data_IF_656960133046
#
_entry.id   IF_656960133046
#
_cell.length_a   1.000
_cell.length_b   1.000
_cell.length_c   1.000
_cell.angle_alpha   90.00
_cell.angle_beta   90.00
_cell.angle_gamma   90.00
#
_symmetry.space_group_name_H-M   'P 1'
#
loop_
_entity.id
_entity.type
_entity.pdbx_description
1 polymer ?
#
# COMPACT_ATOMS: atom_id res chain seq x y z
N UNK A 1 35.12 24.49 -11.45
CA UNK A 1 34.05 24.33 -10.72
C UNK A 1 32.54 24.67 -12.17
N UNK A 2 31.96 23.54 -12.66
CA UNK A 2 30.74 23.61 -13.84
C UNK A 2 29.56 23.30 -12.85
N UNK A 3 28.95 23.90 -12.68
CA UNK A 3 27.29 23.84 -12.20
C UNK A 3 27.36 23.04 -13.13
N UNK A 4 26.14 22.22 -13.10
CA UNK A 4 25.42 20.92 -13.66
C UNK A 4 23.88 21.37 -13.62
N UNK A 5 23.00 22.31 -14.08
CA UNK A 5 21.78 22.24 -13.96
C UNK A 5 20.82 21.14 -14.23
N UNK A 6 20.94 20.42 -13.78
CA UNK A 6 19.60 19.27 -14.15
C UNK A 6 18.14 20.31 -13.99
N UNK A 7 17.92 19.83 -15.10
CA UNK A 7 16.46 20.74 -15.79
C UNK A 7 15.26 19.30 -15.49
N UNK A 8 14.90 19.76 -14.40
CA UNK A 8 13.55 18.96 -14.22
C UNK A 8 12.51 19.43 -15.32
N UNK A 9 12.62 18.42 -16.40
CA UNK A 9 11.40 18.86 -17.32
C UNK A 9 9.56 18.51 -16.67
N UNK A 10 9.27 19.35 -15.81
CA UNK A 10 7.97 19.22 -15.77
C UNK A 10 7.24 19.33 -17.04
N UNK A 11 6.26 17.87 -17.31
CA UNK A 11 5.60 18.32 -18.30
C UNK A 11 4.02 18.16 -17.42
N UNK A 12 3.90 19.66 -17.97
CA UNK A 12 2.16 19.88 -17.57
C UNK A 12 1.36 19.79 -18.44
N UNK A 13 0.64 18.39 -18.76
CA UNK A 13 0.01 18.44 -19.67
C UNK A 13 -1.57 18.83 -19.84
N UNK A 14 -2.03 19.93 -19.91
CA UNK A 14 -3.08 21.20 -20.08
C UNK A 14 -4.02 20.44 -20.56
N UNK A 15 -4.97 19.70 -20.49
CA UNK A 15 -5.96 19.46 -21.62
C UNK A 15 -7.11 20.86 -21.59
N UNK A 16 -6.33 21.99 -22.16
CA UNK A 16 -7.06 22.62 -23.20
C UNK A 16 -8.81 21.92 -23.89
N UNK A 17 -9.81 21.88 -23.30
CA UNK A 17 -10.95 21.25 -24.23
C UNK A 17 -10.93 22.81 -25.02
N UNK A 18 -11.17 22.58 -26.49
CA UNK A 18 -10.96 23.43 -27.30
C UNK A 18 -13.01 23.29 -27.59
N UNK A 19 -13.79 23.70 -27.70
CA UNK A 19 -15.04 23.91 -27.88
C UNK A 19 -15.17 25.01 -29.08
N UNK A 20 -15.12 24.34 -30.39
CA UNK A 20 -15.20 25.41 -31.45
C UNK A 20 -15.18 24.67 -32.54
N UNK A 21 -16.84 24.82 -33.33
CA UNK A 21 -17.07 24.32 -34.80
C UNK A 21 -17.62 22.65 -34.98
N UNK A 22 -18.66 23.05 -34.79
CA UNK A 22 -19.87 22.69 -35.47
C UNK A 22 -19.76 23.61 -36.82
N UNK A 23 -19.55 23.38 -38.03
CA UNK A 23 -20.24 23.29 -39.14
C UNK A 23 -20.08 22.56 -39.98
N UNK A 24 -21.21 21.62 -41.17
CA UNK A 24 -21.36 21.50 -42.30
C UNK A 24 -20.06 20.47 -43.18
N UNK A 25 -20.63 19.40 -43.47
CA UNK A 25 -21.02 18.85 -44.73
C UNK A 25 -20.14 17.73 -45.38
N UNK A 26 -21.15 16.88 -45.36
CA UNK A 26 -21.34 15.68 -46.43
C UNK A 26 -20.31 14.30 -46.47
N UNK A 27 -20.31 13.52 -46.47
CA UNK A 27 -20.39 12.16 -47.04
C UNK A 27 -19.35 11.61 -47.04
N UNK A 28 -18.60 10.03 -46.06
CA UNK A 28 -17.77 9.35 -46.46
C UNK A 28 -17.59 8.40 -45.53
N UNK A 29 -18.39 7.10 -44.84
CA UNK A 29 -19.24 6.76 -43.82
C UNK A 29 -17.53 6.24 -44.02
N UNK A 30 -16.51 6.13 -42.75
CA UNK A 30 -15.43 5.49 -41.98
C UNK A 30 -16.20 5.25 -40.57
N UNK A 31 -16.70 4.16 -40.40
CA UNK A 31 -16.88 4.15 -38.58
C UNK A 31 -15.91 4.29 -37.63
N UNK A 32 -16.08 5.42 -37.24
CA UNK A 32 -14.49 5.92 -36.03
C UNK A 32 -15.08 4.99 -35.44
N UNK A 33 -13.83 4.20 -34.98
CA UNK A 33 -13.93 3.19 -34.18
C UNK A 33 -13.93 4.35 -32.51
N UNK A 34 -15.40 4.16 -31.61
CA UNK A 34 -15.64 4.49 -29.96
C UNK A 34 -14.91 4.00 -28.68
N UNK A 35 -14.27 3.12 -29.61
CA UNK A 35 -12.61 2.71 -28.73
C UNK A 35 -11.44 3.87 -28.73
N UNK A 36 -11.38 4.29 -27.06
CA UNK A 36 -10.29 5.26 -27.29
C UNK A 36 -9.13 4.42 -27.95
N UNK A 37 -8.41 5.39 -28.38
CA UNK A 37 -6.99 5.44 -29.28
C UNK A 37 -6.18 4.36 -27.70
N UNK A 38 -5.45 3.13 -28.64
CA UNK A 38 -4.72 2.74 -27.64
C UNK A 38 -3.47 3.33 -27.35
N UNK A 39 -3.37 3.00 -25.75
CA UNK A 39 -2.35 4.05 -25.04
C UNK A 39 -1.16 3.97 -25.97
N UNK A 40 -0.39 4.57 -25.99
CA UNK A 40 1.06 5.15 -26.30
C UNK A 40 2.07 4.00 -26.01
N UNK A 41 3.06 3.63 -26.49
CA UNK A 41 4.49 3.13 -26.29
C UNK A 41 4.61 3.25 -24.54
N UNK A 42 4.27 4.32 -24.68
CA UNK A 42 5.09 5.38 -23.66
C UNK A 42 4.32 5.12 -22.71
N UNK A 43 2.81 5.32 -22.44
CA UNK A 43 2.09 5.03 -21.27
C UNK A 43 1.79 3.81 -20.89
N UNK A 44 2.23 2.86 -21.68
CA UNK A 44 2.17 1.51 -21.37
C UNK A 44 3.87 1.16 -20.60
N UNK A 45 4.17 1.88 -20.69
CA UNK A 45 5.70 1.94 -19.65
C UNK A 45 5.53 2.06 -18.71
N UNK A 46 4.62 3.39 -18.36
CA UNK A 46 4.59 3.80 -17.15
C UNK A 46 3.78 3.43 -16.56
N UNK A 47 2.57 2.70 -16.90
CA UNK A 47 1.66 2.20 -16.30
C UNK A 47 1.96 1.14 -16.02
N UNK A 48 3.28 0.03 -16.29
CA UNK A 48 4.20 -0.89 -16.22
C UNK A 48 4.62 -0.44 -15.09
N UNK A 49 5.31 0.55 -14.74
CA UNK A 49 6.49 0.73 -13.71
C UNK A 49 5.11 0.99 -12.77
N UNK A 50 4.31 1.71 -12.78
CA UNK A 50 3.43 1.89 -11.57
C UNK A 50 2.92 0.71 -10.71
N UNK A 51 2.43 -0.64 -12.07
CA UNK A 51 1.75 -1.56 -11.68
C UNK A 51 3.37 -2.55 -10.74
N UNK A 52 4.29 -2.53 -11.33
CA UNK A 52 5.69 -2.91 -10.75
C UNK A 52 5.73 -2.44 -8.79
N UNK A 53 5.92 -1.06 -8.76
CA UNK A 53 5.91 -0.31 -7.77
C UNK A 53 4.56 -0.84 -6.80
N UNK A 54 3.43 -0.82 -7.30
CA UNK A 54 2.40 -1.42 -6.28
C UNK A 54 2.50 -2.15 -5.62
N UNK A 55 2.93 -3.56 -6.81
CA UNK A 55 2.86 -5.11 -6.58
C UNK A 55 4.09 -5.36 -5.28
N UNK A 56 5.21 -4.40 -5.54
CA UNK A 56 6.19 -4.55 -4.86
C UNK A 56 6.24 -4.29 -3.67
N UNK A 57 5.38 -2.78 -3.43
CA UNK A 57 4.42 -2.59 -1.78
C UNK A 57 3.93 -3.30 -1.33
N UNK A 58 3.07 -4.19 -2.19
CA UNK A 58 2.37 -5.34 -1.52
C UNK A 58 3.04 -6.49 -1.32
N UNK A 59 4.33 -6.75 -2.15
CA UNK A 59 5.02 -7.97 -1.52
C UNK A 59 5.96 -7.38 -0.50
N UNK A 60 6.23 -6.19 0.07
CA UNK A 60 6.50 -5.96 1.11
C UNK A 60 6.03 -6.31 2.56
N UNK A 61 4.63 -5.41 2.11
CA UNK A 61 3.77 -5.97 3.59
C UNK A 61 3.47 -7.11 3.59
N UNK A 62 2.84 -8.21 2.90
CA UNK A 62 2.48 -9.50 3.04
C UNK A 62 2.82 -10.25 1.67
N UNK A 63 3.73 -10.50 1.22
CA UNK A 63 4.54 -11.51 0.11
C UNK A 63 3.91 -12.47 -0.42
N UNK A 64 3.01 -13.38 0.84
CA UNK A 64 2.62 -14.80 0.62
C UNK A 64 0.96 -14.46 0.23
N UNK A 65 0.24 -13.11 0.56
CA UNK A 65 -1.21 -12.65 0.45
C UNK A 65 -1.09 -12.66 -1.21
N UNK A 66 0.38 -11.99 -1.97
CA UNK A 66 0.75 -11.28 -3.15
C UNK A 66 0.68 -12.34 -3.82
N UNK A 67 0.66 -12.95 -3.69
CA UNK A 67 1.89 -14.89 -4.44
C UNK A 67 0.46 -15.70 -4.24
N UNK A 68 0.63 -16.51 -5.48
CA UNK A 68 -0.22 -17.82 -5.55
C UNK A 68 0.15 -19.19 -5.21
N UNK A 69 1.61 -19.35 -5.79
CA UNK A 69 1.97 -20.58 -5.67
C UNK A 69 3.45 -20.71 -4.49
N UNK A 70 3.15 -19.96 -3.35
CA UNK A 70 4.11 -20.11 -2.07
C UNK A 70 4.00 -21.03 -1.15
N UNK A 71 5.02 -21.50 -0.66
CA UNK A 71 4.74 -22.01 0.60
C UNK A 71 4.54 -21.05 1.68
N UNK A 72 3.86 -21.18 2.66
CA UNK A 72 4.16 -20.28 4.10
C UNK A 72 4.74 -20.80 5.13
N UNK A 73 6.21 -20.05 5.52
CA UNK A 73 6.90 -20.88 6.74
C UNK A 73 6.42 -21.38 7.63
N UNK A 74 6.73 -21.89 8.76
CA UNK A 74 6.24 -22.46 9.82
C UNK A 74 6.63 -21.81 10.57
N UNK A 75 8.03 -21.83 10.25
CA UNK A 75 9.22 -21.91 11.43
C UNK A 75 9.66 -20.13 11.19
N UNK A 76 10.23 -19.50 12.27
CA UNK A 76 10.65 -18.18 12.70
C UNK A 76 11.83 -18.02 11.60
N UNK A 77 11.75 -16.20 10.42
CA UNK A 77 12.89 -16.06 9.90
C UNK A 77 14.27 -16.40 10.21
N UNK A 78 15.07 -16.73 9.83
CA UNK A 78 16.37 -17.10 10.96
C UNK A 78 17.19 -15.94 11.13
N UNK A 79 17.07 -14.34 10.82
CA UNK A 79 17.54 -13.53 11.40
C UNK A 79 16.66 -13.03 12.48
N UNK A 80 14.97 -13.62 12.79
CA UNK A 80 14.54 -13.07 13.77
C UNK A 80 15.07 -13.12 15.54
N UNK A 81 16.10 -14.19 15.37
CA UNK A 81 17.15 -14.71 16.61
C UNK A 81 17.97 -13.76 16.30
N UNK A 82 18.11 -12.79 16.40
CA UNK A 82 19.23 -11.43 16.40
C UNK A 82 18.71 -10.80 17.10
N UNK A 83 17.01 -10.58 17.43
CA UNK A 83 15.99 -9.57 18.50
C UNK A 83 15.84 -10.37 19.13
N UNK A 84 15.03 -9.41 20.19
CA UNK A 84 14.15 -10.25 21.23
C UNK A 84 13.35 -9.41 21.87
N UNK A 85 12.98 -8.20 21.39
CA UNK A 85 11.77 -7.48 21.82
C UNK A 85 10.41 -7.88 21.04
N UNK A 86 10.56 -7.59 19.47
CA UNK A 86 9.42 -8.12 18.80
C UNK A 86 9.08 -9.71 19.32
N UNK A 87 7.46 -9.81 19.46
CA UNK A 87 7.35 -10.89 19.95
C UNK A 87 6.63 -11.83 19.20
N UNK A 88 6.83 -11.38 17.69
CA UNK A 88 5.97 -12.39 16.57
C UNK A 88 6.50 -13.39 16.33
N UNK A 89 6.30 -14.19 15.79
CA UNK A 89 6.70 -15.71 14.91
C UNK A 89 6.04 -16.26 14.08
N UNK A 90 6.88 -17.25 13.67
CA UNK A 90 6.27 -17.84 12.35
C UNK A 90 6.43 -17.30 10.74
N UNK A 91 5.32 -16.76 10.37
CA UNK A 91 5.68 -16.35 9.08
C UNK A 91 5.74 -14.88 9.05
N UNK A 92 5.12 -14.40 10.10
CA UNK A 92 4.93 -12.70 10.15
C UNK A 92 6.08 -12.44 10.74
N UNK A 93 7.19 -13.05 10.87
CA UNK A 93 8.64 -12.81 11.03
C UNK A 93 9.46 -12.59 9.79
N UNK A 94 8.79 -12.96 8.50
CA UNK A 94 9.09 -12.69 6.94
C UNK A 94 8.75 -11.68 6.30
N UNK A 95 7.82 -10.90 6.80
CA UNK A 95 7.00 -10.08 6.58
C UNK A 95 8.02 -8.74 6.46
N UNK A 96 8.59 -7.83 5.35
CA UNK A 96 9.48 -7.23 5.42
C UNK A 96 9.46 -6.28 6.19
N UNK A 97 7.81 -5.38 6.19
CA UNK A 97 8.09 -4.36 7.34
C UNK A 97 7.62 -4.81 8.86
N UNK A 98 7.96 -5.73 8.81
CA UNK A 98 8.20 -6.12 10.83
C UNK A 98 9.59 -6.06 10.72
N UNK A 99 10.76 -6.34 10.13
CA UNK A 99 12.05 -5.34 9.95
C UNK A 99 12.31 -4.06 9.90
N UNK A 100 11.74 -3.92 8.60
CA UNK A 100 12.01 -2.32 7.92
C UNK A 100 11.14 -1.21 8.34
N UNK A 101 9.67 -1.57 9.03
CA UNK A 101 9.00 -0.77 9.49
C UNK A 101 7.98 -0.31 8.41
N UNK A 102 7.06 0.31 8.47
CA UNK A 102 6.09 0.93 7.53
C UNK A 102 6.25 2.06 7.58
N UNK A 103 7.27 2.74 7.82
CA UNK A 103 8.22 4.41 7.27
C UNK A 103 9.96 3.72 6.59
N UNK A 104 9.65 3.06 6.56
CA UNK A 104 11.17 2.16 5.56
C UNK A 104 12.13 2.63 6.88
N UNK A 105 12.13 3.02 7.83
CA UNK A 105 13.45 3.44 8.12
C UNK A 105 14.27 2.30 9.48
N UNK A 106 13.08 1.43 10.03
CA UNK A 106 13.33 0.19 10.50
C UNK A 106 13.33 0.76 11.97
N UNK A 107 14.68 0.53 12.74
CA UNK A 107 15.28 0.95 13.93
C UNK A 107 15.31 2.26 14.27
N UNK A 108 15.52 3.48 12.76
CA UNK A 108 15.90 4.86 13.10
C UNK A 108 14.62 5.41 12.70
N UNK A 109 13.60 4.77 12.71
CA UNK A 109 12.41 5.57 12.53
C UNK A 109 11.02 5.09 13.67
N UNK A 110 9.88 4.86 13.19
CA UNK A 110 8.61 4.80 13.45
C UNK A 110 9.29 3.40 14.44
N UNK A 111 9.84 2.24 13.99
CA UNK A 111 9.79 1.11 14.96
C UNK A 111 11.45 1.21 15.41
N UNK A 112 11.83 2.60 15.90
CA UNK A 112 12.77 2.70 16.84
C UNK A 112 12.55 2.15 18.20
N UNK A 113 11.58 1.89 18.78
CA UNK A 113 11.53 1.55 19.93
C UNK A 113 10.18 1.01 20.19
N UNK A 114 9.31 0.54 21.53
CA UNK A 114 8.04 -0.06 21.40
C UNK A 114 8.09 -1.80 20.88
N UNK A 115 7.05 -2.28 20.98
CA UNK A 115 6.74 -3.74 21.04
C UNK A 115 7.10 -4.19 19.61
N UNK A 116 7.17 -3.45 18.42
CA UNK A 116 8.22 -3.29 17.15
C UNK A 116 9.63 -3.32 16.75
N UNK A 117 10.34 -2.73 17.72
CA UNK A 117 11.30 -2.62 17.81
C UNK A 117 12.47 -4.07 17.76
N UNK A 118 13.06 -3.49 16.44
CA UNK A 118 13.83 -5.24 16.55
C UNK A 118 15.12 -4.97 16.23
N UNK A 119 15.84 -3.65 16.29
CA UNK A 119 17.19 -3.46 15.70
C UNK A 119 17.48 -3.44 14.48
N UNK A 120 16.79 -3.82 13.23
CA UNK A 120 17.21 -3.97 12.33
C UNK A 120 16.86 -2.59 11.23
N UNK A 121 18.04 -2.08 10.66
CA UNK A 121 17.75 -0.74 10.02
C UNK A 121 16.57 -1.30 8.53
N UNK A 122 15.62 0.03 8.34
CA UNK A 122 14.85 0.54 7.07
C UNK A 122 16.25 0.30 6.10
N UNK A 123 14.83 0.33 4.96
CA UNK A 123 15.12 0.29 3.54
C UNK A 123 15.51 1.49 2.73
N UNK A 124 15.21 2.83 3.22
CA UNK A 124 14.76 3.85 2.59
C UNK A 124 16.38 4.14 2.38
N UNK A 125 17.52 3.80 2.87
CA UNK A 125 19.07 4.19 2.84
C UNK A 125 19.51 3.46 1.85
N UNK A 126 19.45 2.42 1.75
CA UNK A 126 19.20 1.59 0.25
C UNK A 126 18.76 1.93 -0.78
N UNK A 127 17.14 2.23 -0.74
CA UNK A 127 16.53 3.07 -1.85
C UNK A 127 17.31 3.85 -2.41
N UNK A 128 18.19 5.09 -1.81
CA UNK A 128 18.29 6.10 -2.31
C UNK A 128 20.04 5.77 -2.54
N UNK A 129 21.09 5.31 -2.38
CA UNK A 129 22.09 4.73 -2.25
C UNK A 129 22.53 3.82 -3.53
N UNK A 130 21.67 2.42 -3.66
CA UNK A 130 21.91 1.44 -3.95
C UNK A 130 20.94 1.38 -5.83
N UNK A 131 21.44 0.90 -6.85
CA UNK A 131 20.98 0.35 -8.24
C UNK A 131 19.85 -0.69 -7.55
N UNK A 132 18.98 -0.67 -8.52
CA UNK A 132 17.96 -1.94 -8.34
C UNK A 132 18.72 -3.08 -8.28
N UNK A 133 19.56 -3.41 -9.22
CA UNK A 133 20.67 -5.10 -9.16
C UNK A 133 20.93 -5.23 -7.88
N UNK A 134 21.72 -4.50 -7.32
CA UNK A 134 22.19 -4.35 -5.97
C UNK A 134 21.50 -5.21 -4.78
N UNK A 135 19.86 -4.73 -4.83
CA UNK A 135 18.73 -4.80 -3.76
C UNK A 135 18.49 -5.96 -4.28
N UNK A 136 18.30 -6.25 -6.10
CA UNK A 136 17.74 -7.93 -6.38
C UNK A 136 19.26 -8.89 -5.78
N UNK A 137 20.12 -8.12 -5.74
CA UNK A 137 21.36 -9.59 -5.40
C UNK A 137 21.00 -9.27 -3.71
N UNK A 138 20.82 -8.60 -3.32
CA UNK A 138 20.87 -8.44 -1.22
C UNK A 138 19.68 -9.74 -1.26
N UNK A 139 18.11 -9.39 -1.95
CA UNK A 139 17.22 -10.20 -1.94
C UNK A 139 17.73 -11.76 -2.52
N UNK A 140 18.33 -12.12 -3.32
CA UNK A 140 17.75 -13.54 -3.90
C UNK A 140 19.75 -14.01 -3.70
N UNK A 141 20.09 -14.11 -2.10
CA UNK A 141 21.15 -14.66 -2.01
C UNK A 141 22.54 -14.30 -2.00
N UNK A 142 22.78 -12.94 -3.46
CA UNK A 142 24.47 -13.05 -3.31
C UNK A 142 24.95 -11.90 -2.28
N UNK A 143 24.20 -11.51 -1.43
CA UNK A 143 25.40 -10.72 -0.47
C UNK A 143 25.68 -11.28 0.82
N UNK A 144 26.90 -11.02 1.31
CA UNK A 144 27.73 -11.84 1.85
C UNK A 144 26.73 -12.55 3.37
N UNK A 145 25.75 -11.79 3.52
CA UNK A 145 24.71 -12.92 4.66
C UNK A 145 23.92 -13.34 3.97
N UNK A 146 23.80 -14.49 3.55
CA UNK A 146 22.84 -15.63 3.13
C UNK A 146 21.63 -15.95 4.09
N UNK A 147 21.24 -14.94 4.86
CA UNK A 147 20.58 -15.13 5.80
C UNK A 147 19.08 -14.28 5.30
N UNK A 148 19.44 -13.07 4.32
CA UNK A 148 18.21 -12.50 3.58
C UNK A 148 17.74 -13.04 2.24
N UNK A 149 17.78 -14.35 2.13
CA UNK A 149 17.71 -14.88 0.82
C UNK A 149 15.91 -15.42 1.02
N UNK A 150 15.55 -14.36 0.07
CA UNK A 150 13.95 -15.14 -0.29
C UNK A 150 13.53 -15.90 -1.72
N UNK A 151 14.46 -15.83 -2.23
CA UNK A 151 14.29 -17.05 -3.87
C UNK A 151 13.58 -18.01 -3.48
N UNK A 152 13.88 -18.88 -1.91
CA UNK A 152 12.71 -20.06 -1.54
C UNK A 152 11.39 -19.59 -1.30
N UNK A 153 10.93 -18.23 -1.30
CA UNK A 153 9.64 -18.20 -0.57
C UNK A 153 9.15 -17.33 -1.77
N UNK A 154 9.67 -16.61 -2.52
CA UNK A 154 8.92 -15.94 -3.77
C UNK A 154 10.27 -16.26 -5.38
N UNK A 155 9.54 -15.62 -5.93
CA UNK A 155 9.97 -16.02 -7.51
C UNK A 155 10.55 -14.82 -7.93
N UNK A 156 11.16 -14.95 -9.59
CA UNK A 156 12.50 -13.97 -9.98
C UNK A 156 11.90 -12.40 -10.04
N UNK A 157 10.44 -12.69 -10.41
CA UNK A 157 9.35 -11.59 -11.31
C UNK A 157 9.40 -10.61 -9.66
N UNK A 158 8.98 -11.53 -8.61
CA UNK A 158 8.53 -11.03 -7.29
C UNK A 158 9.86 -10.38 -6.79
N UNK A 159 10.98 -10.56 -6.95
CA UNK A 159 12.09 -10.21 -6.11
C UNK A 159 12.13 -8.65 -6.54
N UNK A 160 12.63 -8.71 -8.62
CA UNK A 160 12.43 -7.72 -9.16
C UNK A 160 11.50 -6.98 -8.95
N UNK A 161 9.97 -7.12 -8.47
CA UNK A 161 9.19 -6.10 -8.40
C UNK A 161 9.60 -5.32 -6.78
N UNK A 162 10.05 -6.27 -5.97
CA UNK A 162 10.15 -5.61 -4.60
C UNK A 162 11.13 -4.85 -4.54
N UNK A 163 12.59 -5.41 -5.11
CA UNK A 163 13.70 -3.90 -5.30
C UNK A 163 13.60 -2.98 -5.89
N UNK A 164 12.41 -3.03 -7.45
CA UNK A 164 12.11 -2.06 -8.07
C UNK A 164 11.10 -0.95 -6.73
N UNK A 165 10.17 -1.59 -6.17
CA UNK A 165 9.63 -0.67 -5.72
C UNK A 165 10.67 -0.15 -3.99
N UNK A 166 11.93 -0.61 -3.77
CA UNK A 166 12.84 -0.65 -2.77
C UNK A 166 13.12 1.02 -3.25
N UNK A 167 13.50 0.83 -4.64
CA UNK A 167 13.92 1.35 -5.20
C UNK A 167 13.58 2.90 -5.77
N UNK A 168 12.38 2.35 -6.41
CA UNK A 168 10.90 3.89 -6.82
C UNK A 168 10.34 3.89 -6.15
N UNK A 169 9.44 3.06 -5.72
CA UNK A 169 7.77 3.37 -4.49
C UNK A 169 8.60 3.78 -2.92
N UNK A 170 10.15 3.54 -2.32
CA UNK A 170 10.02 4.06 -1.36
C UNK A 170 9.94 5.49 -0.90
N UNK A 171 9.29 5.94 -0.20
CA UNK A 171 9.26 7.76 -0.55
C UNK A 171 9.82 7.84 1.51
N UNK A 172 10.36 9.59 1.63
CA UNK A 172 10.76 9.93 2.77
C UNK A 172 9.00 10.27 3.37
N UNK A 173 8.32 9.51 4.41
CA UNK A 173 6.95 9.12 5.43
C UNK A 173 7.53 10.56 6.05
N UNK A 174 8.49 11.19 6.64
CA UNK A 174 8.50 12.53 7.14
C UNK A 174 8.21 13.77 6.81
N UNK A 175 7.94 13.38 5.10
CA UNK A 175 7.11 14.80 4.72
C UNK A 175 5.53 14.51 4.99
N UNK A 176 5.02 13.74 5.07
CA UNK A 176 4.15 13.35 5.48
C UNK A 176 3.56 13.22 6.84
N UNK A 177 4.00 12.58 7.38
CA UNK A 177 3.87 12.54 9.22
C UNK A 177 4.75 12.86 10.09
N UNK A 178 4.66 13.25 10.97
CA UNK A 178 5.46 13.75 12.08
C UNK A 178 6.07 12.97 12.81
N UNK A 179 7.20 12.89 14.08
CA UNK A 179 7.67 11.64 14.47
C UNK A 179 6.78 11.56 15.94
N UNK A 180 5.50 11.88 15.85
CA UNK A 180 4.56 11.89 16.56
C UNK A 180 3.47 10.93 16.30
N UNK A 181 3.47 10.72 14.90
CA UNK A 181 2.52 10.37 13.43
C UNK A 181 1.28 11.27 13.74
N UNK A 182 1.68 12.84 13.53
CA UNK A 182 0.75 13.62 12.79
C UNK A 182 1.20 13.88 11.38
N UNK A 183 -0.30 14.24 10.71
CA UNK A 183 -0.16 14.56 9.49
C UNK A 183 0.94 16.16 9.09
N UNK A 184 1.30 16.65 8.58
CA UNK A 184 2.28 17.50 8.51
C UNK A 184 1.88 18.76 7.79
N UNK A 185 0.43 18.10 7.45
CA UNK A 185 -0.33 19.25 6.32
C UNK A 185 -1.63 18.10 5.89
N UNK A 186 -2.44 19.09 4.77
CA UNK A 186 -3.44 18.33 4.10
C UNK A 186 -4.86 18.77 4.44
N UNK A 187 -5.81 18.76 3.99
CA UNK A 187 -7.68 18.93 3.66
C UNK A 187 -8.41 17.99 4.13
N UNK A 188 -8.92 18.08 5.45
CA UNK A 188 -9.87 16.95 6.14
C UNK A 188 -11.47 17.52 4.77
N UNK A 189 -11.56 18.40 4.72
CA UNK A 189 -12.70 18.61 3.91
C UNK A 189 -12.50 17.52 2.60
N UNK A 190 -10.86 17.77 1.87
CA UNK A 190 -10.55 17.41 0.77
C UNK A 190 -10.63 15.87 1.06
N UNK A 191 -9.70 15.71 1.78
CA UNK A 191 -9.48 13.89 2.67
C UNK A 191 -11.84 13.51 2.61
N UNK A 192 -12.23 13.71 3.24
CA UNK A 192 -13.41 13.55 3.39
C UNK A 192 -14.39 13.35 1.54
N UNK A 193 -13.82 14.29 0.81
CA UNK A 193 -14.59 13.91 -0.57
C UNK A 193 -14.07 12.78 -0.94
N UNK A 194 -12.22 12.70 -1.11
CA UNK A 194 -11.47 11.38 -1.36
C UNK A 194 -12.24 10.27 -1.39
N UNK A 195 -11.97 10.08 0.24
CA UNK A 195 -12.80 8.86 1.23
C UNK A 195 -14.18 8.46 0.64
N UNK A 196 -15.13 9.58 0.70
CA UNK A 196 -16.40 8.65 0.30
C UNK A 196 -16.44 8.53 -1.03
N UNK A 197 -15.70 8.96 -2.44
CA UNK A 197 -16.37 8.47 -3.60
C UNK A 197 -15.13 7.30 -4.50
N UNK A 198 -13.84 7.39 -3.74
CA UNK A 198 -12.90 5.94 -4.31
C UNK A 198 -12.78 4.98 -2.89
N UNK A 199 -13.12 5.04 -1.31
CA UNK A 199 -13.19 4.12 -0.18
C UNK A 199 -14.64 3.53 0.58
N UNK A 200 -14.97 4.41 0.88
CA UNK A 200 -16.73 4.32 1.13
C UNK A 200 -17.52 3.02 0.46
N UNK A 201 -17.68 3.65 -0.87
CA UNK A 201 -19.12 2.96 -1.31
C UNK A 201 -19.27 1.83 -1.62
N UNK A 202 -17.98 1.09 -1.29
CA UNK A 202 -18.13 -0.43 -2.17
C UNK A 202 -17.37 -1.20 -0.84
N UNK A 203 -16.22 -0.88 0.05
CA UNK A 203 -15.96 -1.21 0.69
C UNK A 203 -16.11 -0.97 2.32
N UNK A 204 -15.36 0.34 2.28
CA UNK A 204 -15.04 1.00 3.84
C UNK A 204 -16.35 1.36 4.55
N UNK A 205 -17.15 1.37 3.75
CA UNK A 205 -18.73 2.45 4.53
C UNK A 205 -18.37 3.64 4.61
N UNK A 206 -19.59 4.33 4.95
CA UNK A 206 -19.06 5.88 4.68
C UNK A 206 -18.88 6.21 6.03
N UNK A 207 -18.48 6.00 7.48
CA UNK A 207 -17.64 6.05 8.38
C UNK A 207 -16.35 5.43 8.90
N UNK A 208 -16.45 4.49 7.15
CA UNK A 208 -15.05 3.54 7.63
C UNK A 208 -14.85 2.17 8.55
N UNK A 209 -16.23 2.19 8.88
CA UNK A 209 -16.38 0.50 9.78
C UNK A 209 -16.50 -0.65 9.17
N UNK A 210 -16.96 -0.49 7.47
CA UNK A 210 -17.43 -1.42 7.21
C UNK A 210 -16.32 -2.55 7.11
N UNK A 211 -15.43 -2.64 7.31
CA UNK A 211 -14.69 -3.65 7.48
C UNK A 211 -13.78 -3.71 8.61
N UNK A 212 -13.77 -5.02 9.69
CA UNK A 212 -12.98 -4.93 11.11
C UNK A 212 -11.62 -5.85 10.47
N UNK A 213 -11.05 -5.34 10.67
CA UNK A 213 -9.40 -5.73 10.42
C UNK A 213 -8.97 -6.15 11.60
N UNK A 214 -8.88 -6.14 12.90
CA UNK A 214 -8.92 -6.41 14.46
C UNK A 214 -9.79 -8.00 14.49
N UNK A 215 -10.43 -8.16 15.69
CA UNK A 215 -11.08 -9.06 16.05
C UNK A 215 -12.11 -8.46 16.75
N UNK A 216 -13.31 -9.31 17.33
CA UNK A 216 -14.63 -9.53 17.53
C UNK A 216 -14.75 -8.33 18.89
N UNK A 217 -13.46 -8.67 19.86
CA UNK A 217 -13.46 -7.85 21.09
C UNK A 217 -12.68 -6.86 20.95
N UNK A 218 -11.63 -6.77 20.17
CA UNK A 218 -10.90 -5.57 19.60
C UNK A 218 -11.00 -4.86 18.31
N UNK A 219 -11.58 -4.51 17.95
CA UNK A 219 -11.92 -4.07 16.35
C UNK A 219 -11.04 -2.86 16.32
N UNK A 220 -10.56 -2.94 14.59
CA UNK A 220 -9.65 -2.32 14.11
C UNK A 220 -10.53 -1.94 13.04
N UNK A 221 -10.79 -0.49 12.92
CA UNK A 221 -11.73 0.38 11.31
C UNK A 221 -10.06 1.44 10.97
N UNK A 222 -10.71 1.67 9.53
CA UNK A 222 -10.18 2.63 8.99
C UNK A 222 -9.17 3.63 9.75
N UNK A 223 -10.20 4.49 10.77
CA UNK A 223 -10.03 5.49 11.93
C UNK A 223 -8.63 4.77 12.97
N UNK A 224 -8.62 3.46 13.28
CA UNK A 224 -8.12 3.18 14.05
C UNK A 224 -6.83 2.88 13.53
N UNK A 225 -6.33 2.62 12.66
CA UNK A 225 -5.03 2.45 11.63
C UNK A 225 -4.26 3.90 11.34
N UNK A 226 -5.33 4.66 10.86
CA UNK A 226 -4.96 6.05 10.71
C UNK A 226 -4.62 6.85 11.90
N UNK A 227 -5.15 6.38 12.96
CA UNK A 227 -4.69 7.24 14.20
C UNK A 227 -3.64 6.26 14.75
N UNK A 228 -3.55 5.80 14.95
CA UNK A 228 -1.76 4.36 15.74
C UNK A 228 -1.08 4.22 14.76
N UNK A 229 -1.45 4.02 13.51
CA UNK A 229 -0.61 3.65 12.70
C UNK A 229 -0.18 4.41 11.29
N UNK A 230 -0.04 5.45 11.62
CA UNK A 230 -0.26 6.24 9.88
C UNK A 230 0.64 5.93 8.66
N UNK A 231 1.89 5.67 9.18
CA UNK A 231 2.76 4.84 7.89
C UNK A 231 2.23 3.39 7.88
N UNK A 232 1.45 2.86 8.33
CA UNK A 232 0.66 1.55 7.49
C UNK A 232 -0.18 2.20 7.07
N UNK A 233 -1.46 3.43 7.14
CA UNK A 233 -2.36 3.63 6.76
C UNK A 233 -1.70 4.13 5.32
N UNK A 234 -0.57 5.00 4.54
CA UNK A 234 0.12 5.07 4.08
C UNK A 234 0.51 4.62 3.47
N UNK A 235 1.00 3.74 3.66
CA UNK A 235 1.35 2.80 2.88
C UNK A 235 0.47 1.86 1.70
N UNK A 236 -0.72 1.34 3.06
CA UNK A 236 -1.73 0.56 2.10
C UNK A 236 -2.00 1.25 1.25
N UNK A 237 -2.66 2.32 1.43
CA UNK A 237 -3.25 3.66 0.61
C UNK A 237 -2.49 3.55 -1.03
N UNK A 238 -1.27 3.71 -0.51
CA UNK A 238 -0.27 3.85 -1.54
C UNK A 238 -0.33 2.71 -2.64
N UNK A 239 -0.05 1.33 -1.97
CA UNK A 239 0.13 0.16 -2.61
C UNK A 239 -1.22 -0.34 -2.73
N UNK A 240 -2.35 -0.76 -2.38
CA UNK A 240 -3.17 -1.15 -2.18
C UNK A 240 -2.87 -2.38 -0.75
N UNK A 241 -3.66 -3.27 -0.65
CA UNK A 241 -3.83 -4.20 0.27
C UNK A 241 -3.67 -5.37 0.05
N UNK A 242 -2.35 -6.37 0.14
CA UNK A 242 -2.51 -7.97 -0.05
C UNK A 242 -3.12 -8.91 -0.27
N UNK A 243 -3.67 -9.53 -1.51
CA UNK A 243 -4.78 -10.22 -1.38
C UNK A 243 -6.24 -9.59 -1.58
N UNK A 244 -5.71 -8.07 -1.98
CA UNK A 244 -7.50 -7.97 -1.81
C UNK A 244 -7.63 -7.15 -3.44
N UNK A 245 -9.02 -6.56 -3.24
CA UNK A 245 -9.61 -5.69 -4.66
C UNK A 245 -8.66 -4.15 -4.36
N UNK A 246 -8.46 -3.55 -3.04
CA UNK A 246 -7.95 -2.73 -2.57
C UNK A 246 -7.52 -1.49 -3.81
N UNK A 247 -7.89 -0.40 -4.35
CA UNK A 247 -7.30 0.34 -5.58
C UNK A 247 -5.81 0.73 -4.84
N UNK A 248 -4.49 0.72 -5.27
CA UNK A 248 -3.50 1.43 -5.18
C UNK A 248 -3.32 2.85 -5.70
N UNK A 249 -3.06 3.65 -4.53
CA UNK A 249 -2.84 5.26 -4.85
C UNK A 249 -1.80 5.64 -6.09
N UNK A 250 -1.06 4.82 -5.99
CA UNK A 250 0.26 4.72 -7.36
C UNK A 250 -0.55 4.57 -8.65
N UNK A 251 -1.17 3.82 -9.06
CA UNK A 251 -1.81 3.26 -10.16
C UNK A 251 -2.28 3.77 -10.39
N UNK A 252 -3.67 5.02 -9.82
CA UNK A 252 -4.29 6.07 -9.74
C UNK A 252 -3.47 7.22 -10.09
N UNK A 253 -2.31 7.48 -9.86
CA UNK A 253 -1.16 8.76 -10.27
C UNK A 253 -1.87 9.86 -8.56
N UNK A 254 -2.25 9.22 -7.68
CA UNK A 254 -2.35 10.10 -6.67
C UNK A 254 -1.17 10.70 -6.07
N UNK A 255 -1.08 11.67 -5.82
CA UNK A 255 0.14 12.38 -5.15
C UNK A 255 0.26 11.83 -3.37
N UNK A 256 1.40 12.96 -3.03
CA UNK A 256 1.66 13.18 -1.59
C UNK A 256 0.01 13.91 -0.84
N UNK A 257 -0.36 14.72 -1.58
CA UNK A 257 -1.30 15.38 -0.99
C UNK A 257 -2.70 15.10 -1.23
N UNK A 258 -2.99 14.47 -1.93
CA UNK A 258 -4.40 13.41 -2.01
C UNK A 258 -3.74 12.41 -0.78
N UNK A 259 -3.13 11.77 -0.13
CA UNK A 259 -2.39 10.90 0.99
C UNK A 259 -2.61 11.45 1.87
N UNK A 260 -2.36 12.55 2.33
CA UNK A 260 -2.31 13.51 3.24
C UNK A 260 -3.76 13.85 3.31
N UNK A 261 -4.77 14.64 2.82
CA UNK A 261 -5.54 15.11 2.66
C UNK A 261 -6.54 13.62 3.10
N UNK A 262 -6.71 12.36 2.36
CA UNK A 262 -6.89 11.00 3.00
C UNK A 262 -7.20 10.77 4.34
N UNK A 263 -5.71 10.94 5.05
CA UNK A 263 -5.09 10.46 6.22
C UNK A 263 -5.73 11.48 7.01
N UNK A 264 -5.87 13.05 7.23
CA UNK A 264 -6.44 14.40 7.98
C UNK A 264 -7.86 13.69 8.25
N UNK A 265 -8.69 13.44 7.03
CA UNK A 265 -9.87 12.83 7.30
C UNK A 265 -9.84 11.48 8.12
N UNK A 266 -9.49 10.78 7.47
CA UNK A 266 -9.70 8.88 7.69
C UNK A 266 -8.79 9.34 9.37
N UNK A 267 -8.27 10.24 9.95
CA UNK A 267 -8.45 10.37 11.75
C UNK A 267 -9.18 10.62 11.91
N UNK A 268 -10.35 10.89 11.81
CA UNK A 268 -11.55 11.81 12.59
C UNK A 268 -12.47 10.43 12.22
N UNK A 269 -12.70 9.33 11.54
CA UNK A 269 -13.27 8.33 11.39
C UNK A 269 -13.21 7.63 12.89
N UNK A 270 -14.45 6.84 13.33
CA UNK A 270 -14.59 5.78 14.13
C UNK A 270 -13.51 5.13 14.43
N UNK A 271 -12.92 4.71 15.59
CA UNK A 271 -11.47 3.54 15.83
C UNK A 271 -12.34 2.54 16.85
N UNK A 272 -13.16 2.48 16.86
CA UNK A 272 -14.08 1.58 18.08
C UNK A 272 -15.57 1.40 17.62
N UNK A 273 -16.46 0.20 18.41
CA UNK A 273 -17.51 0.16 18.50
C UNK A 273 -18.13 1.52 19.10
N UNK A 274 -17.60 1.45 20.02
CA UNK A 274 -17.97 2.85 21.24
C UNK A 274 -18.07 4.48 20.08
N UNK A 275 -17.09 4.72 19.37
CA UNK A 275 -17.35 5.69 18.56
C UNK A 275 -18.32 5.79 17.58
N UNK A 276 -18.75 4.15 16.70
CA UNK A 276 -19.74 3.87 16.12
C UNK A 276 -20.97 4.81 16.82
N UNK A 277 -21.22 3.84 17.81
CA UNK A 277 -22.42 4.35 18.76
C UNK A 277 -22.49 5.98 18.89
N UNK A 278 -22.20 6.34 18.99
CA UNK A 278 -22.31 8.52 18.78
C UNK A 278 -22.72 9.27 17.54
N UNK A 279 -22.49 8.39 16.28
CA UNK A 279 -22.45 9.05 15.19
C UNK A 279 -23.72 8.61 14.33
N UNK A 280 -25.06 9.45 15.16
CA UNK A 280 -26.49 10.09 14.01
C UNK A 280 -26.82 8.49 13.66
N UNK A 281 -28.17 8.31 13.69
CA UNK A 281 -29.06 7.70 13.44
C UNK A 281 -29.63 8.31 12.37
N UNK A 282 -28.98 8.36 10.60
CA UNK A 282 -29.72 8.50 10.11
C UNK A 282 -30.34 6.72 9.66
N UNK A 283 -31.62 6.41 10.15
CA UNK A 283 -32.61 5.66 9.88
C UNK A 283 -32.35 5.53 7.68
N UNK A 284 -32.29 4.19 7.61
CA UNK A 284 -32.11 3.47 6.58
C UNK A 284 -32.53 1.87 6.66
N UNK A 285 -33.66 1.49 6.97
CA UNK A 285 -33.92 0.17 7.11
C UNK A 285 -33.34 -0.38 5.33
N UNK A 286 -32.12 -1.36 5.24
CA UNK A 286 -31.93 -1.90 4.11
C UNK A 286 -31.31 -3.39 4.79
N UNK A 287 -32.00 -3.93 4.61
CA UNK A 287 -32.24 -5.42 5.48
C UNK A 287 -30.72 -6.13 5.36
N UNK A 288 -30.27 -6.75 6.34
CA UNK A 288 -29.32 -7.77 6.39
C UNK A 288 -29.26 -8.48 5.21
N UNK A 289 -28.46 -8.86 4.10
CA UNK A 289 -28.92 -9.78 3.30
C UNK A 289 -26.74 -10.34 4.00
N UNK A 290 -27.20 -11.54 4.36
CA UNK A 290 -25.23 -12.24 5.27
C UNK A 290 -24.62 -11.57 3.13
N UNK A 291 -23.54 -11.12 4.28
CA UNK A 291 -22.47 -11.29 2.75
C UNK A 291 -21.41 -12.07 4.01
N UNK A 292 -21.01 -12.96 3.35
CA UNK A 292 -19.84 -13.92 4.00
C UNK A 292 -18.78 -13.54 4.63
N UNK A 293 -18.53 -13.32 6.24
CA UNK A 293 -17.41 -13.10 7.09
C UNK A 293 -16.49 -13.97 6.59
N UNK A 294 -15.95 -13.55 6.17
CA UNK A 294 -14.27 -14.43 6.07
C UNK A 294 -13.52 -13.97 7.30
N UNK A 295 -13.55 -14.76 8.66
CA UNK A 295 -13.06 -14.46 9.45
C UNK A 295 -11.29 -14.39 9.13
N UNK A 296 -10.91 -12.81 9.03
CA UNK A 296 -9.65 -12.60 8.91
C UNK A 296 -9.06 -12.60 10.73
N UNK A 297 -8.44 -13.89 11.20
CA UNK A 297 -7.93 -13.93 12.33
C UNK A 297 -6.20 -13.65 12.41
N UNK A 298 -5.92 -12.42 12.79
CA UNK A 298 -4.24 -12.20 13.31
C UNK A 298 -4.21 -13.68 14.31
N UNK A 299 -3.55 -14.20 14.01
CA UNK A 299 -2.69 -15.30 14.52
C UNK A 299 -3.23 -16.80 15.34
N UNK A 300 -3.92 -16.98 14.60
CA UNK A 300 -4.24 -18.20 15.23
C UNK A 300 -3.96 -19.31 13.01
N UNK A 301 -3.31 -20.32 13.17
CA UNK A 301 -3.25 -20.94 12.21
C UNK A 301 -3.82 -22.26 12.40
N UNK A 302 -5.20 -22.52 11.01
CA UNK A 302 -5.40 -24.05 10.70
C UNK A 302 -5.58 -23.82 9.43
N UNK A 303 -4.64 -24.67 8.95
CA UNK A 303 -4.88 -25.00 7.23
C UNK A 303 -6.45 -25.51 6.98
N UNK A 304 -6.68 -25.40 6.13
CA UNK A 304 -7.85 -25.44 5.23
C UNK A 304 -7.32 -26.65 4.02
N UNK A 305 -6.92 -27.65 4.06
CA UNK A 305 -6.60 -28.56 2.53
C UNK A 305 -7.82 -28.40 2.02
N UNK A 306 -7.97 -28.21 0.68
CA UNK A 306 -8.70 -28.93 -0.45
C UNK A 306 -9.20 -30.35 -0.51
N UNK A 307 -10.36 -31.07 0.15
CA UNK A 307 -10.68 -32.63 -0.13
C UNK A 307 -11.20 -32.46 -1.39
N UNK A 308 -10.49 -33.22 -2.28
CA UNK A 308 -10.76 -33.83 -3.58
C UNK A 308 -11.40 -34.70 -3.08
N UNK A 309 -13.30 -34.93 -3.31
CA UNK A 309 -13.71 -36.20 -4.30
C UNK A 309 -14.77 -35.41 -5.64
#
# INVERSE_FOLDING_TARGET
>A
MKKIFVIFLVVTVSATFAWSQMREGTTGGASQSIYPEAYSQTDNEILGALVRISRGGQLYDDWWKTTTDTVKPEKDNPLWKEQSTNKRSGYDTYRCKECHGWDYRGKDGAYGKGSHYTGFKGVYEAAQKLPVQDIEEILSKMGAEKKHDFTKHVGKEEIADLAFFVKKGVIDTTRLVDDKGLPTGGSERTGRYIFRRSCASMCHGPDGTGINFGNPEEPEYVGTIAYENPWEFIHKVRCGQPGTRMPSAIINEWGEEEILDLLNFARTLPKNDSEVSGGSRYGGHMGRRGMMHRDYRPGSGRGFGPTME
#
